data_IF_053224795544
#
_entry.id   IF_053224795544
#
_cell.length_a   1.000
_cell.length_b   1.000
_cell.length_c   1.000
_cell.angle_alpha   90.00
_cell.angle_beta   90.00
_cell.angle_gamma   90.00
#
_symmetry.space_group_name_H-M   'P 1'
#
loop_
_entity.id
_entity.type
_entity.pdbx_description
1 polymer ?
#
# COMPACT_ATOMS: atom_id res chain seq x y z
N UNK A 1 16.94 7.53 36.04
CA UNK A 1 16.69 8.17 34.78
C UNK A 1 16.01 6.70 34.09
N UNK A 2 14.35 6.80 33.88
CA UNK A 2 13.85 5.58 33.06
C UNK A 2 14.76 5.87 31.35
N UNK A 3 14.65 4.64 30.92
CA UNK A 3 15.47 4.39 29.55
C UNK A 3 14.44 4.58 28.46
N UNK A 4 13.24 5.82 28.67
CA UNK A 4 12.44 6.23 27.58
C UNK A 4 13.58 7.64 26.98
N UNK A 5 14.52 7.84 27.02
CA UNK A 5 15.36 8.40 26.41
C UNK A 5 14.89 8.76 24.78
N UNK A 6 13.90 9.55 24.12
CA UNK A 6 13.60 10.22 23.32
C UNK A 6 14.51 9.27 21.61
N UNK A 7 13.28 8.63 21.24
CA UNK A 7 13.45 8.27 19.70
C UNK A 7 13.37 9.72 19.18
N UNK A 8 13.54 10.55 18.54
CA UNK A 8 13.48 11.80 17.83
C UNK A 8 12.14 11.74 16.96
N UNK A 9 11.07 12.07 17.07
CA UNK A 9 9.91 11.32 16.22
C UNK A 9 10.50 11.92 14.43
N UNK A 10 11.71 12.99 14.41
CA UNK A 10 11.29 13.49 12.87
C UNK A 10 12.46 12.50 12.06
N UNK A 11 13.28 11.80 13.09
CA UNK A 11 14.78 10.87 12.85
C UNK A 11 13.61 9.89 12.23
N UNK A 12 12.75 9.17 13.16
CA UNK A 12 11.52 7.87 12.70
C UNK A 12 10.67 8.36 11.41
N UNK A 13 10.54 9.51 11.24
CA UNK A 13 9.57 9.98 10.12
C UNK A 13 10.52 9.91 8.79
N UNK A 14 12.16 10.67 9.08
CA UNK A 14 12.76 10.17 7.92
C UNK A 14 13.17 8.86 7.52
N UNK A 15 13.34 7.74 8.13
CA UNK A 15 13.81 6.69 8.36
C UNK A 15 12.93 5.52 7.62
N UNK A 16 11.72 6.28 8.08
CA UNK A 16 9.86 5.55 7.40
C UNK A 16 10.23 6.10 6.08
N UNK A 17 10.09 7.85 5.37
CA UNK A 17 9.86 7.67 4.09
C UNK A 17 11.39 7.72 3.58
N UNK A 18 12.22 7.31 3.97
CA UNK A 18 13.33 6.25 3.15
C UNK A 18 12.77 5.31 2.45
N UNK A 19 12.36 3.94 3.72
CA UNK A 19 12.22 2.92 3.92
C UNK A 19 11.13 2.91 3.20
N UNK A 20 10.32 3.69 2.97
CA UNK A 20 8.73 3.62 2.02
C UNK A 20 8.86 3.91 0.56
N UNK A 21 9.96 5.02 0.56
CA UNK A 21 10.26 4.89 -1.10
C UNK A 21 11.00 3.54 -1.57
N UNK A 22 12.20 2.89 -0.42
CA UNK A 22 12.80 1.61 -1.25
C UNK A 22 11.62 0.78 -1.78
N UNK A 23 10.93 1.17 -0.60
CA UNK A 23 9.67 -0.27 -0.83
C UNK A 23 9.13 -0.42 -2.05
N UNK A 24 8.27 0.94 -2.18
CA UNK A 24 7.03 1.12 -3.30
C UNK A 24 7.96 1.27 -4.65
N UNK A 25 9.19 1.31 -4.78
CA UNK A 25 10.13 1.26 -5.87
C UNK A 25 10.04 -0.46 -6.37
N UNK A 26 10.53 -1.29 -5.51
CA UNK A 26 10.51 -2.72 -5.46
C UNK A 26 8.89 -3.21 -6.01
N UNK A 27 7.87 -2.77 -4.99
CA UNK A 27 6.62 -2.64 -4.84
C UNK A 27 6.42 -2.85 -7.09
N UNK A 28 6.47 -1.38 -7.57
CA UNK A 28 6.55 -0.94 -8.72
C UNK A 28 7.11 -1.65 -9.98
N UNK A 29 8.37 -2.20 -9.46
CA UNK A 29 9.08 -3.15 -10.24
C UNK A 29 8.31 -4.75 -10.16
N UNK A 30 7.87 -5.09 -9.17
CA UNK A 30 7.22 -6.02 -9.12
C UNK A 30 5.93 -6.21 -9.49
N UNK A 31 5.11 -4.98 -9.20
CA UNK A 31 4.11 -4.53 -10.11
C UNK A 31 4.23 -5.08 -11.85
N UNK A 32 5.05 -4.51 -12.03
CA UNK A 32 5.70 -4.12 -13.54
C UNK A 32 5.19 -6.32 -14.35
N UNK A 33 6.35 -6.96 -13.40
CA UNK A 33 6.77 -7.99 -13.25
C UNK A 33 5.28 -9.34 -13.64
N UNK A 34 4.44 -8.39 -12.70
CA UNK A 34 3.09 -9.31 -12.00
C UNK A 34 2.05 -9.40 -13.26
N UNK A 35 2.42 -8.21 -14.24
CA UNK A 35 1.38 -7.72 -15.34
C UNK A 35 1.63 -8.50 -16.18
N UNK A 36 3.05 -8.62 -16.33
CA UNK A 36 3.62 -9.52 -17.62
C UNK A 36 3.55 -11.01 -17.57
N UNK A 37 3.62 -11.78 -16.28
CA UNK A 37 2.87 -13.14 -15.57
C UNK A 37 2.03 -12.76 -14.44
N UNK A 38 0.90 -12.83 -14.59
CA UNK A 38 0.26 -12.48 -13.81
C UNK A 38 -0.13 -13.95 -13.15
N UNK A 39 0.13 -15.51 -13.85
CA UNK A 39 0.31 -16.82 -13.51
C UNK A 39 1.43 -17.16 -12.33
N UNK A 40 2.28 -16.13 -12.41
CA UNK A 40 3.31 -16.54 -11.15
C UNK A 40 2.97 -15.70 -10.01
N UNK A 41 2.54 -16.80 -9.25
CA UNK A 41 2.06 -16.38 -7.47
C UNK A 41 3.32 -16.17 -6.83
N UNK A 42 4.85 -15.96 -7.08
CA UNK A 42 5.76 -15.33 -6.23
C UNK A 42 6.03 -14.22 -6.52
N UNK A 43 4.99 -13.51 -7.70
CA UNK A 43 5.13 -12.29 -7.96
C UNK A 43 4.06 -11.70 -6.62
N UNK A 44 3.02 -12.54 -6.76
CA UNK A 44 1.91 -11.85 -5.95
C UNK A 44 2.07 -12.17 -4.64
N UNK A 45 3.37 -13.09 -3.49
CA UNK A 45 3.70 -12.68 -2.43
C UNK A 45 5.11 -11.64 -2.10
N UNK A 46 5.55 -11.38 -3.22
CA UNK A 46 6.24 -10.16 -3.07
C UNK A 46 5.29 -9.01 -3.33
N UNK A 47 4.17 -8.92 -3.65
CA UNK A 47 3.18 -7.41 -3.63
C UNK A 47 3.05 -7.47 -2.20
N UNK A 48 2.70 -8.94 -2.23
CA UNK A 48 1.64 -8.48 -0.59
C UNK A 48 2.98 -8.38 0.56
N UNK A 49 4.31 -8.75 0.44
CA UNK A 49 5.40 -8.51 1.03
C UNK A 49 5.96 -7.22 1.22
N UNK A 50 5.98 -6.27 -0.09
CA UNK A 50 6.27 -5.11 0.28
C UNK A 50 4.93 -4.31 1.08
N UNK A 51 3.76 -4.58 0.82
CA UNK A 51 3.02 -4.27 1.26
C UNK A 51 2.58 -3.90 2.89
N UNK A 52 2.50 -5.60 3.36
CA UNK A 52 2.58 -5.85 4.66
C UNK A 52 3.44 -5.20 5.71
N UNK A 53 5.25 -4.60 4.76
CA UNK A 53 6.43 -4.39 5.35
C UNK A 53 5.83 -2.48 5.58
N UNK A 54 5.35 -2.13 4.67
CA UNK A 54 5.14 -0.92 4.51
C UNK A 54 3.96 -0.38 5.98
N UNK A 55 3.28 -0.83 6.09
CA UNK A 55 2.05 -1.36 6.85
C UNK A 55 2.66 -1.43 8.51
N UNK A 56 3.83 -2.07 8.74
CA UNK A 56 4.12 -2.25 9.88
C UNK A 56 5.44 -1.04 9.75
N UNK A 57 5.76 -0.34 8.88
CA UNK A 57 6.45 0.93 8.60
C UNK A 57 5.74 1.64 9.28
N UNK A 58 4.89 2.17 8.60
CA UNK A 58 3.58 3.05 9.07
C UNK A 58 3.38 3.31 10.48
N UNK A 59 3.01 2.31 11.20
CA UNK A 59 2.48 1.76 12.44
C UNK A 59 3.63 2.22 13.65
N UNK A 60 5.01 1.63 13.03
CA UNK A 60 6.05 2.58 14.01
C UNK A 60 6.11 3.98 13.65
N UNK A 61 5.31 4.63 13.46
CA UNK A 61 5.34 6.14 13.00
C UNK A 61 4.47 6.39 13.56
N UNK A 62 3.29 5.90 13.71
CA UNK A 62 1.85 6.20 13.77
C UNK A 62 0.99 6.74 12.84
N UNK A 63 1.58 6.48 11.96
CA UNK A 63 0.94 6.65 10.57
C UNK A 63 -0.53 5.96 10.11
N UNK A 64 -1.42 6.50 10.59
CA UNK A 64 -2.66 5.36 10.67
C UNK A 64 -3.21 4.90 9.25
N UNK A 65 -3.43 5.74 8.39
CA UNK A 65 -3.64 6.34 6.86
C UNK A 65 -2.29 5.28 6.04
N UNK A 66 -1.78 5.43 6.17
CA UNK A 66 -0.79 4.34 5.29
C UNK A 66 -0.85 2.95 5.83
N UNK A 67 -0.84 2.48 7.26
CA UNK A 67 -0.67 1.66 7.26
C UNK A 67 -2.27 0.48 7.02
N UNK A 68 -3.31 1.22 7.43
CA UNK A 68 -4.69 0.80 6.93
C UNK A 68 -4.96 0.47 5.19
N UNK A 69 -4.10 1.59 4.10
CA UNK A 69 -4.28 1.44 3.13
C UNK A 69 -3.66 -0.02 2.45
N UNK A 70 -2.45 0.25 3.11
CA UNK A 70 -1.55 -0.96 3.20
C UNK A 70 -1.76 -2.12 2.68
N UNK A 71 -2.88 -2.32 4.06
CA UNK A 71 -2.83 -3.70 4.77
C UNK A 71 -4.34 -4.23 4.01
N UNK A 72 -5.06 -2.95 3.73
CA UNK A 72 -6.04 -3.24 2.28
C UNK A 72 -5.54 -3.81 1.36
N UNK A 73 -4.77 -3.17 0.67
CA UNK A 73 -4.05 -3.64 -0.57
C UNK A 73 -3.18 -5.20 -0.32
N UNK A 74 -2.41 -5.16 0.69
CA UNK A 74 -2.15 -6.99 1.13
C UNK A 74 -3.21 -7.60 0.85
N UNK A 75 -3.74 -7.24 1.48
CA UNK A 75 -5.33 -8.62 1.28
C UNK A 75 -5.75 -8.54 0.00
N UNK A 76 -5.72 -7.89 -0.97
CA UNK A 76 -6.20 -7.50 -2.27
C UNK A 76 -4.75 -8.43 -3.21
N UNK A 77 -4.25 -8.15 -2.63
CA UNK A 77 -2.88 -8.90 -3.52
C UNK A 77 -2.91 -10.40 -2.98
N UNK A 78 -3.11 -10.95 -1.86
CA UNK A 78 -3.64 -12.27 -1.43
C UNK A 78 -4.86 -12.77 -1.81
N UNK A 79 -5.82 -12.13 -2.15
CA UNK A 79 -7.16 -12.48 -2.72
C UNK A 79 -6.81 -12.52 -4.32
N UNK A 80 -6.23 -11.96 -4.84
CA UNK A 80 -5.88 -12.22 -6.45
C UNK A 80 -5.02 -13.16 -6.84
N UNK A 81 -4.01 -13.51 -6.20
CA UNK A 81 -3.32 -15.01 -5.66
C UNK A 81 -3.87 -16.00 -5.92
N UNK A 82 -5.14 -15.83 -5.50
CA UNK A 82 -5.87 -17.11 -5.40
C UNK A 82 -7.02 -16.79 -6.51
N UNK A 83 -7.37 -16.18 -6.66
CA UNK A 83 -8.93 -15.88 -7.87
C UNK A 83 -7.92 -15.06 -8.96
N UNK A 84 -7.93 -15.76 -10.14
CA UNK A 84 -7.79 -15.29 -11.71
C UNK A 84 -8.23 -14.44 -11.80
N UNK A 85 -9.49 -14.41 -12.05
CA UNK A 85 -10.27 -13.88 -12.40
C UNK A 85 -10.51 -12.06 -12.10
N UNK A 86 -9.99 -12.17 -10.57
CA UNK A 86 -9.49 -10.63 -10.25
C UNK A 86 -8.31 -10.27 -10.26
N UNK A 87 -7.81 -10.60 -10.46
CA UNK A 87 -5.65 -10.35 -10.79
C UNK A 87 -6.19 -8.90 -11.64
N UNK A 88 -6.57 -9.02 -12.68
CA UNK A 88 -6.26 -7.45 -13.69
C UNK A 88 -7.03 -6.70 -12.66
N UNK A 89 -8.05 -7.15 -12.30
CA UNK A 89 -8.74 -5.50 -11.36
C UNK A 89 -8.08 -4.96 -10.11
N UNK A 90 -7.54 -6.13 -9.71
CA UNK A 90 -6.20 -5.93 -8.24
C UNK A 90 -5.12 -5.22 -8.77
N UNK A 91 -4.57 -5.09 -10.05
CA UNK A 91 -3.28 -5.12 -10.14
C UNK A 91 -3.48 -3.21 -10.40
N UNK A 92 -4.81 -3.14 -10.94
CA UNK A 92 -5.06 -1.27 -11.29
C UNK A 92 -5.10 -0.84 -9.79
N UNK A 93 -6.07 -1.01 -9.34
CA UNK A 93 -6.26 -1.20 -7.62
C UNK A 93 -4.83 -0.86 -6.99
N UNK A 94 -4.05 -1.75 -7.38
CA UNK A 94 -2.60 -2.15 -6.65
C UNK A 94 -2.08 -0.27 -6.83
N UNK A 95 -1.80 -0.55 -8.21
CA UNK A 95 -1.45 0.89 -9.02
C UNK A 95 -1.78 2.25 -8.13
N UNK A 96 -3.07 2.30 -8.17
CA UNK A 96 -3.34 4.07 -7.57
C UNK A 96 -3.13 3.53 -5.93
N UNK A 97 -3.50 2.68 -5.28
CA UNK A 97 -3.06 2.38 -4.03
C UNK A 97 -1.48 2.68 -3.74
N UNK A 98 -1.04 2.45 -3.78
CA UNK A 98 1.05 2.59 -4.11
C UNK A 98 0.96 3.93 -4.58
N UNK A 99 0.73 4.64 -5.46
CA UNK A 99 0.66 5.78 -6.20
C UNK A 99 -0.02 7.05 -4.77
N UNK A 100 -0.80 6.37 -4.31
CA UNK A 100 -1.28 7.60 -2.99
C UNK A 100 -0.74 7.31 -1.58
N UNK A 101 -0.44 6.32 -1.26
CA UNK A 101 1.06 6.01 -0.48
C UNK A 101 2.05 6.43 -0.40
N UNK A 102 3.00 7.00 -1.71
CA UNK A 102 3.98 7.39 -2.20
C UNK A 102 3.39 9.27 -2.25
N UNK A 103 2.30 9.54 -2.71
CA UNK A 103 2.04 11.13 -2.52
C UNK A 103 1.81 11.63 -1.07
N UNK A 104 0.98 10.83 -0.09
CA UNK A 104 1.54 10.99 1.31
C UNK A 104 2.46 10.97 1.58
N UNK A 105 2.77 9.96 1.89
CA UNK A 105 4.57 9.54 2.66
C UNK A 105 5.47 10.75 1.87
N UNK A 106 5.60 10.70 0.46
CA UNK A 106 6.76 11.54 0.22
C UNK A 106 6.69 12.22 -0.28
N UNK A 107 5.85 13.34 -0.69
CA UNK A 107 5.04 14.14 -1.22
C UNK A 107 4.36 15.00 -0.49
N UNK A 108 4.78 15.33 0.88
CA UNK A 108 4.03 15.77 1.82
C UNK A 108 3.25 17.65 1.31
N UNK A 109 4.19 18.43 0.39
CA UNK A 109 3.67 19.80 -0.16
C UNK A 109 3.00 20.24 -0.63
N UNK A 110 1.93 18.75 -1.14
CA UNK A 110 0.60 19.36 -2.04
C UNK A 110 -0.70 19.12 -1.24
N UNK A 111 -0.70 19.72 0.51
CA UNK A 111 -1.82 20.08 0.65
C UNK A 111 -1.94 21.50 1.44
N UNK A 112 -2.17 22.38 -0.06
CA UNK A 112 -2.31 23.91 -0.17
C UNK A 112 -3.79 23.84 -1.37
N UNK A 113 -3.52 22.62 -1.71
CA UNK A 113 -4.31 22.57 -3.19
C UNK A 113 -4.97 21.14 -2.73
N UNK A 114 -6.06 20.46 -1.78
CA UNK A 114 -7.36 19.95 -2.24
C UNK A 114 -7.34 18.60 -2.35
N UNK A 115 -5.99 17.55 -2.70
CA UNK A 115 -6.23 16.39 -3.22
C UNK A 115 -5.84 15.39 -2.01
N UNK A 116 -6.43 15.39 -0.86
CA UNK A 116 -7.21 14.47 -0.01
C UNK A 116 -8.00 13.67 -1.06
N UNK A 117 -8.61 13.99 -1.99
CA UNK A 117 -9.61 13.23 -2.69
C UNK A 117 -8.89 11.45 -2.95
N UNK A 118 -7.61 11.54 -3.01
CA UNK A 118 -7.30 10.00 -3.68
C UNK A 118 -7.74 8.97 -2.56
N UNK A 119 -7.36 8.95 -1.65
CA UNK A 119 -7.77 8.40 -0.66
C UNK A 119 -9.35 7.97 0.05
N UNK A 120 -9.64 8.61 -0.18
CA UNK A 120 -11.39 8.81 0.23
C UNK A 120 -11.84 8.35 -1.11
N UNK A 121 -11.31 8.66 -2.68
CA UNK A 121 -11.61 7.24 -3.62
C UNK A 121 -11.22 6.29 -3.76
N UNK A 122 -10.08 5.68 -3.32
CA UNK A 122 -9.51 4.55 -2.65
C UNK A 122 -10.43 3.68 -1.92
N UNK A 123 -10.67 4.26 -0.82
CA UNK A 123 -11.81 3.46 0.21
C UNK A 123 -12.87 3.07 -0.61
N UNK A 124 -13.76 4.50 -1.29
CA UNK A 124 -14.73 3.77 -1.54
C UNK A 124 -14.66 2.74 -2.92
N UNK A 125 -13.70 2.62 -3.53
CA UNK A 125 -13.85 1.62 -4.57
C UNK A 125 -12.64 0.01 -3.90
N UNK A 126 -11.97 0.49 -2.68
CA UNK A 126 -12.19 -1.13 -2.21
C UNK A 126 -13.42 -1.26 -1.52
N UNK A 127 -13.73 -0.85 -1.34
CA UNK A 127 -15.31 -1.32 -0.37
C UNK A 127 -16.04 -1.68 -1.63
N UNK A 128 -16.30 -1.00 -2.56
CA UNK A 128 -17.14 -1.44 -4.32
C UNK A 128 -16.37 -2.97 -4.39
N UNK A 129 -15.44 -2.55 -4.56
CA UNK A 129 -14.76 -4.10 -4.57
C UNK A 129 -15.16 -5.61 -3.79
N UNK A 130 -14.72 -5.04 -2.24
CA UNK A 130 -15.05 -6.03 -1.39
C UNK A 130 -16.65 -6.23 -1.66
N UNK A 131 -17.52 -5.77 -2.13
CA UNK A 131 -18.68 -6.18 -2.12
C UNK A 131 -19.21 -6.60 -3.51
N UNK A 132 -18.67 -6.62 -4.72
CA UNK A 132 -18.30 -7.00 -6.36
C UNK A 132 -17.70 -8.86 -6.02
N UNK A 133 -16.77 -9.08 -4.93
CA UNK A 133 -16.51 -10.36 -4.83
C UNK A 133 -16.99 -11.35 -3.62
N UNK A 134 -18.36 -10.74 -2.99
CA UNK A 134 -19.37 -11.33 -2.08
C UNK A 134 -20.64 -11.62 -2.94
N UNK A 135 -21.00 -11.23 -4.28
CA UNK A 135 -21.72 -11.86 -5.14
C UNK A 135 -21.37 -12.80 -5.58
N UNK A 136 -20.30 -13.10 -6.20
CA UNK A 136 -19.92 -14.32 -6.95
C UNK A 136 -19.84 -15.86 -6.54
N UNK A 137 -20.63 -15.74 -5.20
CA UNK A 137 -20.22 -16.71 -4.46
C UNK A 137 -21.87 -18.07 -4.59
#
# INVERSE_FOLDING_TARGET
MSMKELVDPQALEKMFQKECKTRLNRFTTTLSHTAQDPDDESHWNALHQELDSIANAARSVNDQETERVSRKLATLARQARQRQPLRMKVLEILLRGVTAIHCHCLEPQRSATGEVLDYVRLEKRLIEFTYDTQDEQ
#
